data_IF_447397460717
#
_entry.id   IF_447397460717
#
_cell.length_a   1.000
_cell.length_b   1.000
_cell.length_c   1.000
_cell.angle_alpha   90.00
_cell.angle_beta   90.00
_cell.angle_gamma   90.00
#
_symmetry.space_group_name_H-M   'P 1'
#
loop_
_entity.id
_entity.type
_entity.pdbx_description
1 polymer ?
#
# COMPACT_ATOMS: atom_id res chain seq x y z
N UNK A 1 -40.84 17.88 -31.34
CA UNK A 1 -40.96 17.31 -29.92
C UNK A 1 -41.85 17.46 -29.14
N UNK A 2 -42.93 17.28 -28.73
CA UNK A 2 -43.77 17.50 -27.54
C UNK A 2 -42.92 18.16 -26.51
N UNK A 3 -44.11 19.18 -25.64
CA UNK A 3 -43.17 20.43 -24.57
C UNK A 3 -42.94 19.02 -23.70
N UNK A 4 -43.89 17.94 -23.32
CA UNK A 4 -43.49 16.90 -22.20
C UNK A 4 -41.99 16.01 -22.12
N UNK A 5 -42.28 15.71 -23.80
CA UNK A 5 -40.75 15.08 -24.07
C UNK A 5 -39.12 15.79 -24.00
N UNK A 6 -39.74 17.54 -24.31
CA UNK A 6 -38.75 17.92 -23.83
C UNK A 6 -38.43 18.62 -22.20
N UNK A 7 -39.90 18.30 -21.45
CA UNK A 7 -39.42 18.44 -20.06
C UNK A 7 -38.44 17.07 -19.58
N UNK A 8 -38.83 15.88 -20.01
CA UNK A 8 -38.49 14.55 -19.33
C UNK A 8 -36.68 14.60 -19.81
N UNK A 9 -36.30 14.93 -21.30
CA UNK A 9 -35.12 15.03 -21.46
C UNK A 9 -34.36 16.06 -20.66
N UNK A 10 -34.82 16.91 -20.37
CA UNK A 10 -34.16 18.23 -19.50
C UNK A 10 -33.90 17.67 -18.11
N UNK A 11 -34.94 17.05 -17.28
CA UNK A 11 -35.22 16.41 -16.39
C UNK A 11 -34.31 15.07 -15.90
N UNK A 12 -33.70 14.38 -17.08
CA UNK A 12 -33.37 13.11 -16.95
C UNK A 12 -31.66 13.96 -17.48
N UNK A 13 -31.70 15.00 -18.08
CA UNK A 13 -29.79 15.46 -17.76
C UNK A 13 -29.80 15.78 -16.53
N UNK A 14 -30.51 16.58 -16.06
CA UNK A 14 -30.29 17.15 -14.41
C UNK A 14 -30.00 16.44 -13.39
N UNK A 15 -30.83 15.27 -13.97
CA UNK A 15 -30.27 14.05 -12.46
C UNK A 15 -29.14 13.54 -12.71
N UNK A 16 -29.06 13.53 -13.98
CA UNK A 16 -27.18 12.64 -14.36
C UNK A 16 -26.20 13.74 -13.67
N UNK A 17 -26.98 14.66 -13.81
CA UNK A 17 -25.59 16.01 -13.54
C UNK A 17 -25.42 15.85 -11.89
N UNK A 18 -26.67 15.54 -11.47
CA UNK A 18 -26.57 15.83 -9.77
C UNK A 18 -26.03 14.42 -9.15
N UNK A 19 -25.70 13.55 -9.65
CA UNK A 19 -25.42 12.07 -9.40
C UNK A 19 -24.33 12.14 -9.54
N UNK A 20 -23.81 13.03 -11.12
CA UNK A 20 -21.98 13.40 -11.45
C UNK A 20 -21.23 13.89 -10.57
N UNK A 21 -22.26 15.16 -10.23
CA UNK A 21 -21.58 16.04 -9.23
C UNK A 21 -21.19 15.62 -7.81
N UNK A 22 -22.16 14.93 -7.33
CA UNK A 22 -22.14 13.91 -6.02
C UNK A 22 -21.10 12.70 -6.10
N UNK A 23 -20.77 12.21 -7.18
CA UNK A 23 -19.42 11.17 -7.13
C UNK A 23 -17.98 11.98 -7.18
N UNK A 24 -18.31 13.47 -7.99
CA UNK A 24 -16.89 14.01 -7.86
C UNK A 24 -16.76 14.80 -6.53
N UNK A 25 -17.77 14.79 -5.71
CA UNK A 25 -17.80 15.53 -4.46
C UNK A 25 -17.34 14.91 -3.06
N UNK A 26 -17.98 13.21 -3.32
CA UNK A 26 -18.07 12.45 -2.51
C UNK A 26 -17.20 11.43 -2.94
N UNK A 27 -16.54 10.94 -3.31
CA UNK A 27 -16.20 9.50 -4.31
C UNK A 27 -16.53 8.65 -3.55
N UNK A 28 -17.16 7.41 -3.78
CA UNK A 28 -17.26 5.96 -3.44
C UNK A 28 -16.34 4.59 -3.04
N UNK A 29 -14.96 5.35 -3.79
CA UNK A 29 -13.94 4.03 -3.94
C UNK A 29 -14.20 3.16 -4.97
N UNK A 30 -15.13 3.56 -5.89
CA UNK A 30 -15.52 2.75 -7.14
C UNK A 30 -14.54 3.10 -8.13
N UNK A 31 -13.87 2.44 -9.26
CA UNK A 31 -13.36 2.55 -10.30
C UNK A 31 -13.89 4.15 -11.07
N UNK A 32 -14.85 3.86 -10.93
CA UNK A 32 -15.75 5.36 -11.86
C UNK A 32 -15.84 6.79 -10.76
N UNK A 33 -15.46 6.33 -9.45
CA UNK A 33 -15.35 7.28 -8.62
C UNK A 33 -14.36 7.30 -7.32
N UNK A 34 -13.22 7.04 -8.00
CA UNK A 34 -12.10 6.85 -6.67
C UNK A 34 -12.08 7.97 -5.67
N UNK A 35 -11.67 7.63 -4.70
CA UNK A 35 -11.26 8.15 -3.33
C UNK A 35 -10.25 8.74 -3.70
N UNK A 36 -9.81 10.04 -2.95
CA UNK A 36 -8.46 10.27 -2.57
C UNK A 36 -7.62 9.25 -1.48
N UNK A 37 -7.80 9.55 -0.47
CA UNK A 37 -7.00 8.17 0.16
C UNK A 37 -8.51 6.97 0.60
N UNK A 38 -8.21 5.97 1.56
CA UNK A 38 -8.94 5.54 2.16
C UNK A 38 -10.08 5.99 3.28
N UNK A 39 -9.00 7.17 4.10
CA UNK A 39 -9.66 8.15 5.12
C UNK A 39 -10.92 8.89 4.48
N UNK A 40 -10.39 9.38 3.09
CA UNK A 40 -11.21 9.83 2.70
C UNK A 40 -13.00 9.78 2.16
N UNK A 41 -12.73 8.13 2.10
CA UNK A 41 -14.12 7.77 1.47
C UNK A 41 -14.48 7.51 2.78
N UNK A 42 -13.69 6.66 3.76
CA UNK A 42 -14.34 6.67 5.32
C UNK A 42 -15.13 7.86 5.48
N UNK A 43 -14.56 9.44 5.69
CA UNK A 43 -15.12 10.10 5.70
C UNK A 43 -15.89 10.57 5.16
N UNK A 44 -16.82 10.44 4.18
CA UNK A 44 -17.79 10.65 3.24
C UNK A 44 -18.89 9.68 3.43
N UNK A 45 -18.49 8.02 3.31
CA UNK A 45 -19.01 7.16 3.71
C UNK A 45 -18.64 6.33 4.80
N UNK A 46 -19.03 7.23 5.97
CA UNK A 46 -18.61 6.13 7.32
C UNK A 46 -19.31 4.78 7.16
N UNK A 47 -20.28 4.23 6.55
CA UNK A 47 -20.91 3.12 6.96
C UNK A 47 -20.06 1.61 5.81
N UNK A 48 -19.31 2.19 5.23
CA UNK A 48 -18.68 1.48 4.24
C UNK A 48 -17.73 0.27 5.13
N UNK A 49 -17.96 -1.07 4.65
CA UNK A 49 -17.10 -1.93 5.12
C UNK A 49 -15.73 -1.85 4.68
N UNK A 50 -14.31 -2.37 5.59
CA UNK A 50 -13.30 -2.43 5.24
C UNK A 50 -13.10 -3.46 4.26
N UNK A 51 -12.47 -2.64 2.93
CA UNK A 51 -12.78 -3.69 1.81
C UNK A 51 -11.76 -3.45 0.78
N UNK A 52 -11.96 -3.83 -0.66
CA UNK A 52 -11.53 -3.17 -1.74
C UNK A 52 -11.45 -1.89 -2.47
N UNK A 53 -11.20 -0.68 -2.49
CA UNK A 53 -11.96 0.43 -2.87
C UNK A 53 -10.36 0.89 -4.14
N UNK A 54 -10.74 1.33 -4.72
CA UNK A 54 -10.19 2.26 -5.71
C UNK A 54 -9.85 4.14 -5.07
N UNK A 55 -8.50 3.95 -5.04
CA UNK A 55 -8.01 5.67 -4.46
C UNK A 55 -7.12 5.95 -5.56
N UNK A 56 -7.11 7.31 -5.51
CA UNK A 56 -6.07 8.25 -6.76
C UNK A 56 -5.61 9.48 -5.71
N UNK A 57 -4.98 9.05 -5.03
CA UNK A 57 -4.00 9.97 -4.21
C UNK A 57 -3.15 11.18 -5.03
N UNK A 58 -2.80 11.11 -5.91
CA UNK A 58 -2.29 12.04 -7.21
C UNK A 58 -3.26 13.01 -7.59
N UNK A 59 -4.20 12.57 -7.63
CA UNK A 59 -5.65 13.43 -8.40
C UNK A 59 -5.27 13.50 -10.02
N UNK A 60 -6.75 14.02 -10.76
CA UNK A 60 -5.75 14.01 -12.09
C UNK A 60 -6.46 13.07 -12.68
N UNK A 61 -5.70 12.67 -14.07
CA UNK A 61 -6.58 11.61 -14.44
C UNK A 61 -6.65 10.21 -13.69
N UNK A 62 -8.12 9.73 -13.05
CA UNK A 62 -8.71 8.77 -12.65
C UNK A 62 -8.49 7.08 -13.22
N UNK A 63 -7.79 7.63 -14.68
CA UNK A 63 -7.48 6.15 -15.18
C UNK A 63 -6.54 5.47 -14.37
N UNK A 64 -5.20 6.22 -13.94
CA UNK A 64 -3.60 5.50 -12.46
C UNK A 64 -4.44 5.28 -11.36
N UNK A 65 -5.59 5.14 -11.43
CA UNK A 65 -5.96 4.95 -9.44
C UNK A 65 -5.51 3.65 -9.46
N UNK A 66 -5.00 3.27 -7.93
CA UNK A 66 -5.08 2.20 -7.69
C UNK A 66 -5.48 1.49 -6.76
N UNK A 67 -5.44 0.29 -6.87
CA UNK A 67 -6.44 -0.29 -6.05
C UNK A 67 -6.10 -0.53 -4.93
N UNK A 68 -6.55 -0.45 -3.75
CA UNK A 68 -5.76 -0.82 -2.22
C UNK A 68 -7.01 -1.19 -1.50
N UNK A 69 -6.65 -1.85 -0.57
CA UNK A 69 -7.51 -2.67 1.33
C UNK A 69 -7.72 -1.60 2.01
N UNK A 70 -8.97 -0.82 2.17
CA UNK A 70 -9.26 -0.01 2.75
C UNK A 70 -9.21 -0.29 4.28
N UNK A 71 -8.89 -0.44 5.31
CA UNK A 71 -9.34 -0.30 7.13
C UNK A 71 -9.80 0.75 6.90
N UNK A 72 -11.46 0.53 7.02
CA UNK A 72 -12.35 1.80 7.39
C UNK A 72 -12.64 1.62 8.81
N UNK A 73 -11.88 1.34 9.57
CA UNK A 73 -11.92 1.45 11.36
C UNK A 73 -10.62 2.02 11.48
N UNK A 74 -9.71 2.10 10.86
CA UNK A 74 -8.56 3.19 11.06
C UNK A 74 -8.88 4.24 10.07
N UNK A 75 -9.66 3.82 8.81
CA UNK A 75 -9.11 4.96 7.66
C UNK A 75 -7.95 4.68 7.28
N UNK A 76 -6.98 3.54 7.18
CA UNK A 76 -6.25 3.40 6.26
C UNK A 76 -5.71 2.98 4.94
N UNK A 77 -4.88 3.39 3.62
CA UNK A 77 -5.05 2.71 2.71
C UNK A 77 -3.97 1.94 2.54
N UNK A 78 -4.30 0.46 2.70
CA UNK A 78 -3.04 -0.43 2.50
C UNK A 78 -2.64 -1.10 0.60
N UNK A 79 -1.70 -0.81 0.03
CA UNK A 79 -1.34 -0.81 -0.43
C UNK A 79 -0.70 -2.68 -0.58
N UNK A 80 -0.84 -3.86 -1.96
CA UNK A 80 0.03 -4.46 -1.67
C UNK A 80 0.70 -5.35 -2.12
N UNK A 81 2.11 -5.61 -2.12
CA UNK A 81 3.17 -6.11 -2.83
C UNK A 81 3.20 -7.50 -3.74
N UNK A 82 3.42 -7.10 -4.55
CA UNK A 82 3.76 -7.88 -6.43
C UNK A 82 5.27 -8.39 -6.41
N UNK A 83 5.20 -10.11 -6.04
CA UNK A 83 4.16 -10.60 -5.23
C UNK A 83 4.28 -10.59 -4.11
N UNK A 84 3.11 -11.33 -3.06
CA UNK A 84 3.10 -11.22 -1.77
C UNK A 84 3.89 -11.92 -1.13
N UNK A 85 4.25 -13.27 -1.25
CA UNK A 85 5.56 -14.87 -1.39
C UNK A 85 6.26 -14.95 -2.25
N UNK A 86 7.21 -15.27 -1.51
CA UNK A 86 8.47 -15.74 -2.79
C UNK A 86 8.22 -17.42 -2.71
N UNK A 87 8.75 -17.68 -3.55
CA UNK A 87 9.11 -19.08 -2.95
C UNK A 87 10.28 -19.45 -2.05
N UNK A 88 11.10 -20.40 -1.98
CA UNK A 88 12.15 -20.73 -1.02
C UNK A 88 13.41 -20.77 -1.88
N UNK A 89 14.15 -20.00 -0.99
CA UNK A 89 15.49 -19.30 -1.71
C UNK A 89 16.45 -19.81 -1.14
N UNK A 90 17.84 -20.20 -2.09
CA UNK A 90 18.66 -20.74 -1.26
C UNK A 90 19.59 -20.44 -1.57
N UNK A 91 20.50 -19.56 -0.84
CA UNK A 91 21.71 -18.56 -1.27
C UNK A 91 22.86 -19.26 -0.46
N UNK A 92 23.90 -19.43 -1.62
CA UNK A 92 25.32 -20.38 -1.78
C UNK A 92 26.05 -19.72 -1.48
N UNK A 93 26.16 -17.88 -1.13
CA UNK A 93 27.20 -17.04 -1.04
C UNK A 93 27.76 -17.13 0.47
N UNK A 94 28.83 -16.45 0.56
CA UNK A 94 29.96 -16.06 1.86
C UNK A 94 29.86 -14.97 2.17
N UNK A 95 29.17 -13.91 1.24
CA UNK A 95 29.26 -12.20 1.70
C UNK A 95 27.68 -11.80 2.16
N UNK A 96 27.08 -11.12 3.03
CA UNK A 96 26.28 -10.55 2.90
C UNK A 96 25.87 -10.00 1.05
N UNK A 97 24.75 -10.23 1.06
CA UNK A 97 24.35 -9.99 -1.17
C UNK A 97 22.69 -9.37 -0.44
N UNK A 98 22.23 -8.41 -1.07
CA UNK A 98 20.58 -8.16 -1.15
C UNK A 98 20.05 -9.52 -2.14
N UNK A 99 18.57 -9.47 -1.93
CA UNK A 99 17.56 -10.67 -2.15
C UNK A 99 17.37 -10.19 -3.70
N UNK A 100 17.47 -8.68 -4.16
CA UNK A 100 17.50 -8.53 -5.45
C UNK A 100 18.84 -8.94 -5.97
N UNK A 101 20.13 -9.08 -5.57
CA UNK A 101 21.05 -9.82 -6.37
C UNK A 101 21.40 -10.97 -6.30
N UNK A 102 20.89 -11.90 -5.52
CA UNK A 102 20.75 -13.23 -5.85
C UNK A 102 20.56 -14.24 -6.58
N UNK A 103 20.48 -15.15 -7.12
CA UNK A 103 19.92 -16.19 -7.85
C UNK A 103 18.47 -16.18 -7.25
N UNK A 104 17.64 -16.44 -8.17
CA UNK A 104 16.26 -16.78 -7.91
C UNK A 104 15.89 -15.55 -6.87
N UNK A 105 16.62 -14.32 -6.48
CA UNK A 105 16.29 -13.13 -6.19
C UNK A 105 14.77 -12.58 -6.80
N UNK A 106 14.56 -11.48 -6.17
CA UNK A 106 13.63 -10.13 -6.65
C UNK A 106 13.90 -9.16 -5.72
N UNK A 107 13.06 -7.91 -6.19
CA UNK A 107 12.81 -6.44 -5.64
C UNK A 107 11.17 -6.81 -5.35
N UNK A 108 11.05 -6.04 -3.67
CA UNK A 108 9.50 -6.02 -3.80
C UNK A 108 8.72 -5.03 -4.30
N UNK A 109 8.17 -5.37 -5.03
CA UNK A 109 7.70 -4.23 -5.66
C UNK A 109 5.90 -4.11 -5.55
N UNK A 110 5.29 -2.50 -5.57
CA UNK A 110 3.86 -2.58 -5.39
C UNK A 110 2.79 -2.55 -6.58
N UNK A 111 1.78 -2.69 -6.43
CA UNK A 111 0.83 -2.67 -7.72
C UNK A 111 0.31 -1.09 -7.62
N UNK A 112 1.10 0.00 -7.62
CA UNK A 112 0.72 0.91 -7.51
C UNK A 112 2.32 1.83 -7.84
N UNK A 113 1.86 2.66 -8.97
CA UNK A 113 2.86 3.83 -9.61
C UNK A 113 3.69 4.75 -8.53
N UNK A 114 4.99 4.99 -8.67
CA UNK A 114 5.73 6.02 -7.61
C UNK A 114 4.85 6.92 -7.78
N UNK A 115 4.43 7.86 -8.66
CA UNK A 115 3.27 9.21 -7.95
C UNK A 115 2.48 9.19 -7.34
N UNK A 116 1.23 7.63 -6.94
CA UNK A 116 0.47 7.23 -6.16
C UNK A 116 1.40 7.02 -4.89
N UNK A 117 2.44 6.44 -4.80
CA UNK A 117 2.93 6.43 -3.73
C UNK A 117 3.40 7.64 -2.41
N UNK A 118 3.93 8.23 -3.89
CA UNK A 118 4.35 9.71 -2.80
C UNK A 118 3.24 10.47 -2.80
N UNK A 119 1.86 10.36 -3.22
CA UNK A 119 1.08 11.23 -2.69
C UNK A 119 0.55 10.75 -1.46
N UNK A 120 0.34 9.54 -1.64
CA UNK A 120 -0.22 8.66 -0.38
C UNK A 120 0.64 8.78 0.70
N UNK A 121 2.19 9.04 0.98
CA UNK A 121 3.19 9.16 1.83
C UNK A 121 2.76 10.48 2.11
N UNK A 122 2.73 11.95 1.24
CA UNK A 122 2.23 13.44 1.61
C UNK A 122 1.05 13.28 2.69
N UNK A 123 0.02 12.56 1.99
CA UNK A 123 -1.55 12.49 2.68
C UNK A 123 -1.51 11.88 3.60
N UNK A 124 -0.55 11.44 4.27
CA UNK A 124 -0.43 10.07 5.63
C UNK A 124 0.42 10.38 6.42
N UNK A 125 0.11 10.75 7.91
CA UNK A 125 0.43 10.95 9.02
C UNK A 125 1.73 9.61 9.58
N UNK A 126 1.49 8.23 9.02
CA UNK A 126 2.26 7.71 9.58
C UNK A 126 2.30 6.31 8.75
N UNK A 127 3.13 5.54 8.17
CA UNK A 127 2.91 4.26 7.40
C UNK A 127 3.58 2.97 8.24
N UNK A 128 3.09 1.74 7.88
CA UNK A 128 3.61 0.68 8.40
C UNK A 128 3.56 -0.56 7.82
N UNK A 129 4.82 -1.46 7.98
CA UNK A 129 4.74 -2.38 6.82
C UNK A 129 5.43 -3.68 7.43
N UNK A 130 4.62 -5.20 7.91
CA UNK A 130 5.27 -6.31 8.00
C UNK A 130 5.88 -6.57 7.05
N UNK A 131 7.01 -7.60 7.48
CA UNK A 131 7.58 -8.56 6.70
C UNK A 131 7.74 -9.76 7.53
N UNK A 132 7.97 -10.86 6.80
CA UNK A 132 7.66 -12.50 7.29
C UNK A 132 9.09 -13.12 6.94
N UNK A 133 10.03 -13.06 7.53
CA UNK A 133 11.48 -14.30 7.02
C UNK A 133 11.24 -15.50 7.54
N UNK A 134 11.05 -16.49 6.21
CA UNK A 134 10.45 -17.86 6.34
C UNK A 134 12.33 -18.01 6.26
N UNK A 135 12.84 -18.88 7.49
CA UNK A 135 14.33 -19.24 7.78
C UNK A 135 14.14 -20.77 7.92
N UNK A 136 15.67 -21.55 7.64
CA UNK A 136 16.16 -23.20 7.94
C UNK A 136 17.55 -22.60 8.19
N UNK A 137 18.28 -22.49 8.71
CA UNK A 137 19.59 -23.12 9.15
C UNK A 137 19.88 -21.00 9.42
N UNK A 138 19.31 -20.25 9.29
CA UNK A 138 19.20 -19.10 8.62
C UNK A 138 18.71 -17.26 10.51
N UNK A 139 19.77 -16.85 10.71
CA UNK A 139 19.19 -16.11 12.14
C UNK A 139 18.68 -15.01 11.27
N UNK A 140 17.62 -14.77 11.89
CA UNK A 140 16.45 -13.83 11.17
C UNK A 140 16.95 -12.71 11.75
N UNK A 141 16.74 -12.69 13.46
CA UNK A 141 17.50 -11.06 13.84
C UNK A 141 18.16 -11.43 15.24
N UNK A 142 17.77 -11.99 15.89
CA UNK A 142 19.10 -12.27 17.03
C UNK A 142 19.54 -13.20 16.89
N UNK A 143 21.47 -13.19 16.81
CA UNK A 143 22.17 -14.82 16.83
C UNK A 143 22.22 -14.86 18.31
N UNK A 144 21.92 -16.01 18.70
CA UNK A 144 22.36 -16.58 19.84
C UNK A 144 23.66 -17.29 20.12
N UNK A 145 24.36 -17.25 19.12
CA UNK A 145 25.76 -18.49 19.42
C UNK A 145 26.66 -17.05 19.54
N UNK A 146 26.64 -15.67 18.35
CA UNK A 146 27.53 -14.37 18.64
C UNK A 146 26.60 -13.62 19.73
N UNK A 147 25.87 -13.37 20.26
CA UNK A 147 25.18 -12.77 21.43
C UNK A 147 24.99 -11.72 20.73
N UNK A 148 24.78 -11.05 19.37
CA UNK A 148 24.82 -10.09 18.79
C UNK A 148 23.58 -9.96 17.51
N UNK A 149 23.13 -8.38 17.27
CA UNK A 149 22.23 -8.32 16.35
C UNK A 149 22.68 -8.43 14.56
N UNK A 150 24.41 -8.65 14.62
CA UNK A 150 25.04 -8.11 13.24
C UNK A 150 24.65 -8.91 12.31
N UNK A 151 24.22 -10.25 12.33
CA UNK A 151 23.47 -11.22 11.34
C UNK A 151 22.08 -11.34 11.26
N UNK A 152 21.44 -10.14 12.00
CA UNK A 152 20.07 -10.19 11.45
C UNK A 152 19.76 -9.35 10.14
N UNK A 153 18.43 -10.06 10.20
CA UNK A 153 18.25 -9.16 8.47
C UNK A 153 18.16 -7.50 8.28
N UNK A 154 18.48 -7.09 7.33
CA UNK A 154 18.80 -5.66 6.90
C UNK A 154 17.18 -5.48 5.85
N UNK A 155 16.92 -4.36 5.97
CA UNK A 155 15.57 -3.87 5.17
C UNK A 155 16.28 -2.85 4.74
N UNK A 156 15.84 -2.72 3.04
CA UNK A 156 16.26 -1.18 2.02
C UNK A 156 15.04 -0.31 2.34
N UNK A 157 14.92 0.56 2.61
CA UNK A 157 13.78 1.47 2.37
C UNK A 157 14.05 2.31 1.02
N UNK A 158 12.55 2.65 0.47
CA UNK A 158 12.90 3.50 -0.61
C UNK A 158 13.68 4.40 -1.05
N UNK A 159 14.37 5.01 -0.09
CA UNK A 159 15.28 6.44 -0.03
C UNK A 159 16.53 5.49 0.02
N UNK A 160 16.84 5.13 -0.33
CA UNK A 160 18.24 4.27 0.35
C UNK A 160 18.49 3.59 1.53
N UNK A 161 18.01 4.19 2.02
CA UNK A 161 18.23 4.24 4.08
C UNK A 161 18.08 2.87 4.56
N UNK A 162 18.73 2.46 5.36
CA UNK A 162 19.24 0.85 5.80
C UNK A 162 18.45 1.00 6.79
N UNK A 163 17.42 0.48 7.43
CA UNK A 163 16.98 -0.26 8.61
C UNK A 163 17.65 -1.46 8.88
N UNK A 164 17.73 -1.81 10.11
CA UNK A 164 18.58 -2.56 11.03
C UNK A 164 18.14 -3.02 12.15
N UNK A 165 18.22 -4.05 12.85
CA UNK A 165 17.67 -4.61 13.82
C UNK A 165 18.17 -3.67 15.12
N UNK A 166 19.22 -3.39 15.24
CA UNK A 166 19.97 -2.70 15.85
C UNK A 166 20.73 -0.99 15.54
N UNK A 167 19.71 -0.46 15.54
CA UNK A 167 19.99 1.05 15.18
C UNK A 167 19.25 2.11 16.02
N UNK A 168 20.14 3.45 15.85
CA UNK A 168 18.62 4.31 16.09
C UNK A 168 17.83 4.43 15.48
N UNK A 169 17.07 4.85 16.06
CA UNK A 169 15.72 4.57 16.60
C UNK A 169 14.52 5.25 15.49
N UNK A 170 15.02 5.61 14.47
CA UNK A 170 14.56 5.98 13.46
C UNK A 170 14.67 4.83 12.13
N UNK A 171 16.06 4.16 12.34
CA UNK A 171 16.58 2.95 11.34
C UNK A 171 16.77 2.17 11.53
N UNK A 172 15.39 2.21 13.23
CA UNK A 172 15.70 0.60 13.80
C UNK A 172 14.08 -0.04 13.28
N UNK A 173 14.11 -1.84 12.83
CA UNK A 173 12.75 -2.22 12.70
C UNK A 173 12.91 -2.74 14.05
N UNK A 174 11.39 -3.81 14.64
CA UNK A 174 10.87 -4.35 15.54
C UNK A 174 10.75 -5.88 15.38
N UNK A 175 11.34 -6.71 15.87
CA UNK A 175 10.36 -8.02 15.65
C UNK A 175 9.51 -8.38 16.71
N UNK A 176 8.26 -8.36 15.66
CA UNK A 176 6.80 -9.05 16.20
C UNK A 176 7.49 -10.69 17.05
N UNK A 177 8.07 -11.36 16.14
CA UNK A 177 8.15 -12.68 16.58
C UNK A 177 9.84 -13.23 15.68
N UNK A 178 10.62 -13.67 16.99
CA UNK A 178 11.96 -14.32 16.59
C UNK A 178 12.16 -15.70 16.93
N UNK A 179 11.60 -16.43 15.99
CA UNK A 179 12.32 -18.11 15.83
C UNK A 179 13.29 -18.81 14.88
N UNK A 180 14.10 -17.60 14.45
CA UNK A 180 15.36 -17.81 13.47
C UNK A 180 16.48 -17.08 14.47
#
# INVERSE_FOLDING_TARGET
MPLEERKQIVMKAYERLKVSLDKFLRPDGSKDAPGKTCGDIKYHHPLLPSDQYWIDPNGGDSNDAILVHCDMTNGASCVFPKPMESKDITYHGRNEAWLSEIEDGFSISYKADHSQLTYLQLLSVAAVQNVTLHCRNTVGYYDPGAKNYKRGLKLLAFNDAEILPKANNRLRYKALLDEC
#
